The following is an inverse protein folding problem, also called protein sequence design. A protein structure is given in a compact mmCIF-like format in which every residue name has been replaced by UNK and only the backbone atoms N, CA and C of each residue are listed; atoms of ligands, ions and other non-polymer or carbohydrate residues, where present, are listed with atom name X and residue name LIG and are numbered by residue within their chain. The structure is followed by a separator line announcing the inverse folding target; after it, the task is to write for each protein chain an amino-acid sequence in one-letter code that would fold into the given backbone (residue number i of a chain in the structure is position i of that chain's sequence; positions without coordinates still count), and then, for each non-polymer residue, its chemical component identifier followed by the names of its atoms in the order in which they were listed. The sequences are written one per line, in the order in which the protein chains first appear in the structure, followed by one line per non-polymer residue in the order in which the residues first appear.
data_IF_646123316757
#
_entry.id   IF_646123316757
#
_cell.length_a   1.000
_cell.length_b   1.000
_cell.length_c   1.000
_cell.angle_alpha   90.00
_cell.angle_beta   90.00
_cell.angle_gamma   90.00
#
_symmetry.space_group_name_H-M   'P 1'
#
loop_
_entity.id
_entity.type
_entity.pdbx_description
1 polymer ?
#
# COMPACT_ATOMS: atom_id res chain seq x y z
N UNK A 1 0.18 5.26 41.41
CA UNK A 1 0.94 3.62 41.49
C UNK A 1 0.06 3.05 40.99
N UNK A 2 -0.99 2.38 41.43
CA UNK A 2 -1.67 0.98 41.27
C UNK A 2 -1.95 0.50 39.52
N UNK A 3 -2.33 1.81 38.70
CA UNK A 3 -2.39 1.32 37.54
C UNK A 3 -1.40 1.35 36.80
N UNK A 4 0.02 2.01 37.12
CA UNK A 4 1.02 2.19 36.41
C UNK A 4 1.76 0.76 36.85
N UNK A 5 1.68 0.14 37.80
CA UNK A 5 2.34 -1.34 38.24
C UNK A 5 1.17 -2.08 37.76
N UNK A 6 -0.11 -2.27 37.02
CA UNK A 6 -1.06 -3.16 36.74
C UNK A 6 -0.24 -3.32 35.50
N UNK A 7 -0.19 -1.79 34.17
CA UNK A 7 0.25 -2.03 33.11
C UNK A 7 1.70 -2.32 33.37
N UNK A 8 2.64 -1.97 33.69
CA UNK A 8 3.67 -2.52 34.11
C UNK A 8 4.05 -4.40 34.51
N UNK A 9 3.07 -4.31 34.85
CA UNK A 9 3.06 -6.13 35.11
C UNK A 9 2.30 -6.79 34.00
N UNK A 10 1.72 -6.54 33.67
CA UNK A 10 0.50 -6.65 32.14
C UNK A 10 1.65 -6.82 31.10
N UNK A 11 2.59 -5.77 30.96
CA UNK A 11 3.50 -5.86 29.97
C UNK A 11 4.72 -6.90 30.22
N UNK A 12 4.86 -6.95 31.31
CA UNK A 12 5.58 -8.21 31.32
C UNK A 12 5.56 -9.51 31.53
N UNK A 13 4.17 -9.76 31.71
CA UNK A 13 2.97 -10.75 31.90
C UNK A 13 3.39 -11.62 30.10
N UNK A 14 3.07 -10.20 29.32
CA UNK A 14 2.56 -10.67 27.85
C UNK A 14 3.93 -10.88 27.10
N UNK A 15 4.69 -10.11 27.58
CA UNK A 15 6.82 -10.23 26.90
C UNK A 15 7.44 -11.28 27.32
N UNK A 16 7.49 -11.76 28.69
CA UNK A 16 8.10 -12.50 29.25
C UNK A 16 7.70 -14.03 29.60
N UNK A 17 6.46 -14.17 29.54
CA UNK A 17 5.78 -15.43 30.07
C UNK A 17 4.62 -15.74 28.74
N UNK A 18 4.24 -15.32 27.84
CA UNK A 18 3.08 -15.66 26.84
C UNK A 18 4.11 -15.44 25.35
N UNK A 19 5.02 -14.66 25.42
CA UNK A 19 5.75 -14.69 23.89
C UNK A 19 6.97 -16.05 24.05
N UNK A 20 7.19 -16.38 22.50
CA UNK A 20 7.74 -17.41 22.07
C UNK A 20 8.65 -17.39 22.10
N UNK A 21 10.14 -18.04 23.23
CA UNK A 21 11.03 -17.79 23.82
C UNK A 21 11.89 -18.41 22.78
N UNK A 22 12.11 -18.69 21.50
CA UNK A 22 12.53 -19.21 20.48
C UNK A 22 13.38 -18.19 19.74
N UNK A 23 12.24 -16.68 19.60
CA UNK A 23 12.29 -15.42 18.85
C UNK A 23 13.21 -14.82 19.80
N UNK A 24 13.49 -14.52 21.26
CA UNK A 24 13.36 -13.53 21.87
C UNK A 24 14.69 -12.61 21.57
N UNK A 25 16.38 -13.72 21.18
CA UNK A 25 17.13 -13.02 21.15
C UNK A 25 17.68 -12.34 19.21
N UNK A 26 16.30 -12.69 18.47
CA UNK A 26 16.46 -12.42 17.32
C UNK A 26 16.28 -10.96 17.12
N UNK A 27 17.03 -10.35 16.23
CA UNK A 27 17.38 -8.92 15.67
C UNK A 27 15.25 -8.33 15.68
N UNK A 28 15.55 -7.07 16.63
CA UNK A 28 14.40 -6.70 16.86
C UNK A 28 12.80 -7.08 17.00
N UNK A 29 13.25 -8.37 18.23
CA UNK A 29 12.28 -9.05 18.81
C UNK A 29 12.02 -8.86 20.49
N UNK A 30 13.09 -7.89 20.50
CA UNK A 30 13.28 -7.91 22.37
C UNK A 30 11.69 -6.84 22.96
N UNK A 31 11.30 -6.26 22.05
CA UNK A 31 10.06 -5.12 21.94
C UNK A 31 9.36 -4.75 20.68
N UNK A 32 7.87 -4.17 20.21
CA UNK A 32 7.86 -3.88 19.34
C UNK A 32 8.12 -2.21 19.48
N UNK A 33 8.47 -1.38 20.22
CA UNK A 33 8.71 -0.07 19.90
C UNK A 33 10.11 0.32 19.50
N UNK A 34 10.69 -0.75 18.96
CA UNK A 34 11.92 -0.14 17.98
C UNK A 34 11.54 -0.49 16.29
N UNK A 35 10.09 -1.30 16.18
CA UNK A 35 9.70 -1.50 15.19
C UNK A 35 8.74 -0.25 14.68
N UNK A 36 7.68 0.05 15.80
CA UNK A 36 6.91 0.97 15.71
C UNK A 36 7.73 2.53 15.37
N UNK A 37 8.60 2.70 15.77
CA UNK A 37 9.20 3.64 15.69
C UNK A 37 10.38 3.62 14.23
N UNK A 38 10.71 2.91 13.50
CA UNK A 38 11.00 2.62 12.45
C UNK A 38 9.63 2.54 11.49
N UNK A 39 8.59 2.29 11.93
CA UNK A 39 7.78 2.73 10.81
C UNK A 39 6.94 4.11 10.70
N UNK A 40 7.18 4.65 12.42
CA UNK A 40 6.79 5.81 12.62
C UNK A 40 8.31 6.98 11.47
N UNK A 41 9.24 6.59 11.78
CA UNK A 41 10.17 7.30 11.23
C UNK A 41 9.96 7.34 9.33
N UNK A 42 9.67 6.03 9.21
CA UNK A 42 9.86 5.99 7.36
C UNK A 42 8.38 6.56 6.87
N UNK A 43 6.65 6.64 7.95
CA UNK A 43 6.30 7.41 7.58
C UNK A 43 6.07 9.04 7.44
N UNK A 44 7.03 9.54 8.37
CA UNK A 44 7.58 10.93 8.70
C UNK A 44 8.49 10.90 7.21
N UNK A 45 9.64 9.98 7.08
CA UNK A 45 10.30 10.55 6.15
C UNK A 45 9.48 10.42 4.36
N UNK A 46 8.87 9.53 4.13
CA UNK A 46 7.94 9.32 2.82
C UNK A 46 7.16 10.58 2.66
N UNK A 47 6.46 11.27 3.75
CA UNK A 47 5.40 12.07 3.74
C UNK A 47 6.42 13.27 3.53
N UNK A 48 7.25 13.59 4.53
CA UNK A 48 7.42 15.58 4.99
C UNK A 48 8.89 15.28 4.31
N UNK A 49 9.89 14.54 4.99
CA UNK A 49 10.47 14.86 4.90
C UNK A 49 11.68 14.20 3.38
N UNK A 50 11.05 13.42 2.79
CA UNK A 50 12.13 13.01 1.50
C UNK A 50 11.02 14.23 0.48
N UNK A 51 9.99 14.53 0.33
CA UNK A 51 9.62 15.68 -0.55
C UNK A 51 9.94 16.76 -0.80
N UNK A 52 10.29 17.12 1.12
CA UNK A 52 11.10 18.67 0.95
C UNK A 52 12.60 18.50 0.68
N UNK A 53 13.12 17.29 0.62
CA UNK A 53 14.52 17.13 0.21
C UNK A 53 14.89 17.26 -1.31
N UNK A 54 13.68 16.94 -2.06
CA UNK A 54 13.26 16.13 -3.60
C UNK A 54 12.92 17.66 -4.45
N UNK A 55 12.31 18.64 -3.71
CA UNK A 55 11.47 20.08 -3.74
C UNK A 55 12.86 20.66 -5.11
N UNK A 56 13.90 20.93 -4.46
CA UNK A 56 14.75 21.44 -5.13
C UNK A 56 15.36 20.88 -6.13
N UNK A 57 15.46 19.41 -6.15
CA UNK A 57 16.30 18.43 -6.79
C UNK A 57 16.54 18.33 -8.09
N UNK A 58 16.75 17.81 -8.91
CA UNK A 58 16.16 16.83 -10.14
C UNK A 58 15.68 15.22 -9.93
N UNK A 59 14.95 14.85 -10.61
CA UNK A 59 14.66 13.62 -9.94
C UNK A 59 15.86 12.16 -10.44
N UNK A 60 16.02 11.39 -10.12
CA UNK A 60 16.97 10.58 -9.70
C UNK A 60 16.97 9.58 -11.00
N UNK A 61 17.88 9.21 -11.93
CA UNK A 61 18.10 8.51 -12.92
C UNK A 61 18.16 6.70 -12.41
N UNK A 62 16.95 6.38 -11.45
CA UNK A 62 17.57 4.83 -10.95
C UNK A 62 16.94 3.60 -11.30
N UNK A 63 17.14 3.61 -12.68
CA UNK A 63 16.63 2.76 -13.62
C UNK A 63 17.15 1.05 -13.23
N UNK A 64 18.76 1.29 -13.16
CA UNK A 64 19.67 0.10 -12.95
C UNK A 64 19.75 -0.21 -11.58
N UNK A 65 19.40 0.60 -10.41
CA UNK A 65 19.29 0.51 -9.49
C UNK A 65 17.46 -0.07 -9.17
N UNK A 66 16.59 0.29 -9.89
CA UNK A 66 15.65 -0.30 -9.48
C UNK A 66 15.10 -2.32 -10.20
N UNK A 67 16.20 -2.06 -11.46
CA UNK A 67 16.10 -3.80 -12.06
C UNK A 67 16.52 -4.27 -10.73
N UNK A 68 18.02 -3.86 -10.44
CA UNK A 68 18.28 -4.96 -9.19
C UNK A 68 17.66 -5.06 -7.70
N UNK A 69 17.23 -4.16 -7.64
CA UNK A 69 16.53 -4.31 -6.31
C UNK A 69 15.04 -5.29 -6.46
N UNK A 70 14.57 -4.80 -7.49
CA UNK A 70 13.22 -5.46 -7.69
C UNK A 70 13.56 -7.11 -8.26
N UNK A 71 14.48 -7.51 -8.46
CA UNK A 71 15.02 -8.59 -8.89
C UNK A 71 15.55 -9.31 -7.75
N UNK A 72 16.27 -8.93 -6.86
CA UNK A 72 16.68 -9.16 -5.49
C UNK A 72 15.37 -9.24 -4.56
N UNK A 73 14.23 -8.25 -4.97
CA UNK A 73 12.82 -9.01 -4.24
C UNK A 73 12.31 -10.35 -4.67
N UNK A 74 12.17 -10.04 -5.77
CA UNK A 74 11.54 -11.22 -6.45
C UNK A 74 12.63 -12.69 -6.21
N UNK A 75 14.11 -12.77 -5.76
CA UNK A 75 14.61 -13.82 -5.66
C UNK A 75 14.39 -14.27 -3.94
N UNK A 76 14.24 -13.04 -3.25
CA UNK A 76 13.86 -12.92 -2.13
C UNK A 76 12.54 -13.44 -1.44
N UNK A 77 11.40 -13.10 -1.99
CA UNK A 77 10.29 -13.34 -1.78
C UNK A 77 9.95 -14.90 -2.30
N UNK A 78 10.65 -15.89 -3.77
CA UNK A 78 10.73 -16.67 -3.92
C UNK A 78 11.20 -18.01 -2.89
N UNK A 79 12.07 -17.84 -2.23
CA UNK A 79 13.43 -18.33 -1.13
C UNK A 79 12.11 -18.35 -0.17
N UNK A 80 11.40 -17.02 0.31
CA UNK A 80 10.58 -17.20 1.60
C UNK A 80 9.32 -17.82 1.19
N UNK A 81 8.92 -17.71 0.17
CA UNK A 81 7.61 -18.71 -0.71
C UNK A 81 8.28 -20.54 -0.27
N UNK A 82 9.54 -21.29 -0.43
CA UNK A 82 9.84 -21.98 -0.98
C UNK A 82 10.52 -22.40 0.93
N UNK A 83 10.84 -21.62 1.79
CA UNK A 83 10.58 -22.08 3.14
C UNK A 83 9.40 -22.11 3.40
N UNK A 84 8.33 -21.62 3.49
CA UNK A 84 7.00 -21.93 4.09
C UNK A 84 6.49 -23.06 3.14
N UNK A 85 6.33 -23.26 2.12
CA UNK A 85 5.91 -24.90 1.38
C UNK A 85 7.04 -25.82 2.52
N UNK A 86 8.19 -25.84 2.76
CA UNK A 86 9.16 -26.52 3.23
C UNK A 86 8.84 -26.61 4.47
N UNK A 87 8.75 -25.88 5.08
CA UNK A 87 8.79 -25.91 6.45
C UNK A 87 6.66 -26.27 7.12
N UNK A 88 6.48 -26.41 6.15
CA UNK A 88 4.92 -27.09 6.37
C UNK A 88 3.47 -27.22 5.43
N UNK A 89 3.58 -25.56 4.93
CA UNK A 89 2.04 -25.91 3.84
C UNK A 89 2.00 -26.43 2.80
N UNK A 90 2.97 -27.45 2.06
CA UNK A 90 3.48 -28.21 1.12
C UNK A 90 3.74 -29.57 1.74
N UNK A 91 4.10 -29.86 2.91
CA UNK A 91 4.68 -31.26 3.47
C UNK A 91 3.20 -31.40 4.74
N UNK A 92 2.68 -30.97 5.44
CA UNK A 92 1.85 -31.79 6.47
C UNK A 92 1.32 -30.57 6.81
N UNK A 93 0.99 -29.19 6.87
CA UNK A 93 -0.33 -28.63 7.57
C UNK A 93 -1.37 -28.64 6.88
N UNK A 94 -2.22 -28.35 8.07
CA UNK A 94 -3.82 -28.63 7.08
C UNK A 94 -4.04 -27.02 7.15
N UNK A 95 -5.30 -27.03 6.03
CA UNK A 95 -5.89 -25.35 5.68
C UNK A 95 -6.69 -25.45 6.64
N UNK A 96 -7.08 -26.27 7.42
CA UNK A 96 -8.48 -25.93 8.79
C UNK A 96 -7.88 -25.55 9.73
N UNK A 97 -7.26 -26.10 10.56
CA UNK A 97 -7.14 -25.97 11.73
C UNK A 97 -5.64 -26.35 11.76
N UNK A 98 -4.46 -25.04 11.93
CA UNK A 98 -2.95 -25.30 12.06
C UNK A 98 -2.39 -25.13 13.09
N UNK A 99 -2.21 -25.63 14.67
CA UNK A 99 -1.45 -25.12 15.44
C UNK A 99 -0.16 -24.61 15.42
N UNK A 100 0.53 -23.70 16.02
CA UNK A 100 1.47 -23.41 16.02
C UNK A 100 2.40 -24.64 16.58
N UNK A 101 3.39 -24.85 16.07
CA UNK A 101 4.31 -25.91 16.56
C UNK A 101 5.65 -24.83 17.49
N UNK A 102 5.85 -24.76 18.99
CA UNK A 102 6.59 -24.44 19.92
C UNK A 102 8.08 -24.85 20.11
N UNK A 103 8.02 -26.59 19.61
CA UNK A 103 9.08 -27.62 19.53
C UNK A 103 10.12 -26.66 19.19
N UNK A 104 11.74 -26.80 20.07
CA UNK A 104 12.71 -26.81 18.89
C UNK A 104 13.25 -27.79 17.97
N UNK A 105 12.04 -28.74 17.23
CA UNK A 105 12.45 -29.58 16.04
C UNK A 105 13.30 -28.49 15.07
N UNK A 106 13.73 -28.96 13.84
CA UNK A 106 14.05 -28.24 13.30
C UNK A 106 13.09 -27.77 12.12
N UNK A 107 12.12 -28.50 11.46
CA UNK A 107 10.87 -27.93 10.88
C UNK A 107 10.32 -26.77 11.96
N UNK A 108 10.01 -26.57 13.36
CA UNK A 108 9.08 -25.99 13.57
C UNK A 108 10.31 -24.54 13.62
N UNK A 109 11.31 -24.53 13.87
CA UNK A 109 12.46 -23.88 13.83
C UNK A 109 12.83 -22.99 12.69
N UNK A 110 12.46 -23.62 11.66
CA UNK A 110 12.61 -23.36 10.09
C UNK A 110 11.50 -22.42 9.96
N UNK A 111 10.47 -22.98 10.55
CA UNK A 111 9.10 -22.08 10.13
C UNK A 111 9.19 -20.75 11.03
N UNK A 112 9.73 -20.73 12.13
CA UNK A 112 9.64 -19.42 12.97
C UNK A 112 10.80 -18.52 12.13
N UNK A 113 11.89 -19.14 11.90
CA UNK A 113 13.09 -18.54 11.60
C UNK A 113 12.29 -17.81 9.66
N UNK A 114 11.75 -18.36 9.32
CA UNK A 114 10.82 -18.12 8.16
C UNK A 114 9.99 -16.54 8.31
N UNK A 115 9.07 -17.40 8.99
CA UNK A 115 8.50 -15.96 9.55
C UNK A 115 8.97 -14.70 9.87
N UNK A 116 10.23 -14.99 10.74
CA UNK A 116 10.95 -13.39 11.17
C UNK A 116 11.78 -13.01 9.79
N UNK A 117 11.86 -13.61 9.35
CA UNK A 117 12.81 -13.43 7.72
C UNK A 117 11.74 -12.80 7.04
N UNK A 118 10.48 -12.85 6.50
CA UNK A 118 9.12 -12.23 6.51
C UNK A 118 8.48 -11.16 7.35
N UNK A 119 9.11 -10.81 8.35
CA UNK A 119 9.11 -10.04 9.26
C UNK A 119 10.15 -8.81 8.88
N UNK A 120 11.20 -9.51 8.35
CA UNK A 120 12.26 -8.53 7.84
C UNK A 120 12.10 -8.10 6.78
N UNK A 121 11.70 -9.01 5.96
CA UNK A 121 11.20 -8.33 4.32
C UNK A 121 10.69 -7.39 4.40
N UNK A 122 9.71 -7.34 4.95
CA UNK A 122 8.26 -5.93 5.18
C UNK A 122 9.31 -4.52 5.37
N UNK A 123 10.14 -4.30 6.35
CA UNK A 123 11.79 -3.31 6.35
C UNK A 123 12.33 -3.59 4.86
N UNK A 124 12.55 -4.02 4.43
CA UNK A 124 13.09 -3.69 2.39
C UNK A 124 12.14 -3.35 1.67
N UNK A 125 10.99 -3.50 2.15
CA UNK A 125 9.77 -3.12 0.53
C UNK A 125 9.98 -1.40 1.32
N UNK A 126 10.53 -0.96 2.12
CA UNK A 126 10.29 0.57 2.51
C UNK A 126 11.36 1.27 1.62
N UNK A 127 12.12 1.06 0.69
CA UNK A 127 12.78 1.34 -0.31
C UNK A 127 11.58 1.71 -1.92
N UNK A 128 10.77 0.96 -1.70
CA UNK A 128 9.57 0.95 -2.94
C UNK A 128 9.40 2.28 -3.04
N UNK A 129 9.10 2.79 -1.91
CA UNK A 129 8.40 4.07 -1.39
C UNK A 129 9.11 5.30 -1.66
N UNK A 130 11.05 5.40 -1.26
CA UNK A 130 11.88 6.04 -1.53
C UNK A 130 12.21 6.17 -2.72
N UNK A 131 12.78 4.87 -3.62
CA UNK A 131 12.59 5.01 -5.03
C UNK A 131 11.43 6.26 -5.78
N UNK A 132 10.02 5.85 -5.11
CA UNK A 132 9.20 6.78 -5.88
C UNK A 132 9.55 8.22 -5.56
N UNK A 133 9.63 8.62 -4.49
CA UNK A 133 10.26 10.12 -4.16
C UNK A 133 11.71 10.26 -4.64
N UNK A 134 12.69 9.81 -4.61
CA UNK A 134 14.21 10.16 -5.20
C UNK A 134 13.47 10.37 -7.22
N UNK A 135 12.82 9.38 -7.75
CA UNK A 135 12.06 9.67 -8.86
C UNK A 135 10.97 10.62 -8.85
N UNK A 136 10.83 11.63 -8.22
CA UNK A 136 9.47 12.69 -8.13
C UNK A 136 8.29 11.85 -8.67
N UNK A 137 7.83 10.81 -8.12
CA UNK A 137 6.94 9.69 -8.73
C UNK A 137 5.70 10.23 -7.48
N UNK A 138 5.28 10.89 -7.40
CA UNK A 138 4.38 11.10 -6.03
C UNK A 138 2.89 10.27 -6.30
N UNK A 139 2.46 10.34 -7.61
CA UNK A 139 1.66 9.52 -8.06
C UNK A 139 1.41 8.32 -7.50
N UNK A 140 2.53 7.75 -7.26
CA UNK A 140 2.75 6.60 -6.95
C UNK A 140 2.62 5.83 -5.10
N UNK A 141 2.80 7.03 -4.64
CA UNK A 141 2.84 7.30 -3.16
C UNK A 141 1.65 7.61 -2.42
N UNK A 142 0.71 6.52 -2.82
CA UNK A 142 -0.83 6.41 -2.82
C UNK A 142 -0.75 6.30 -1.12
N UNK A 143 -1.92 7.00 -0.59
CA UNK A 143 -2.86 6.51 0.87
C UNK A 143 -2.69 5.12 0.83
N UNK A 144 -2.99 4.08 0.35
CA UNK A 144 -2.50 2.55 0.26
C UNK A 144 -1.37 2.45 0.28
N UNK A 145 -0.65 2.77 0.10
CA UNK A 145 0.53 1.97 -0.68
C UNK A 145 1.69 2.81 0.88
N UNK A 146 1.65 4.02 1.51
CA UNK A 146 2.13 4.18 2.97
C UNK A 146 1.49 3.79 3.78
N UNK A 147 0.10 3.47 4.16
CA UNK A 147 -0.94 2.53 4.91
C UNK A 147 0.08 1.44 5.31
N UNK A 148 -0.19 0.81 3.51
CA UNK A 148 0.34 -0.75 3.98
C UNK A 148 1.93 -0.79 4.47
N UNK A 149 2.89 -0.09 3.64
CA UNK A 149 4.11 -0.56 4.25
C UNK A 149 4.78 0.15 5.76
N UNK A 150 3.62 1.11 6.39
CA UNK A 150 3.81 1.67 7.51
C UNK A 150 3.81 0.88 8.43
N UNK A 151 2.17 0.49 8.48
CA UNK A 151 1.30 -0.48 9.84
C UNK A 151 2.30 -2.47 9.21
N UNK A 152 2.41 -2.39 7.96
CA UNK A 152 3.02 -4.19 7.73
C UNK A 152 4.12 -4.82 8.67
N UNK A 153 5.32 -3.99 8.54
CA UNK A 153 6.59 -4.58 9.87
C UNK A 153 6.27 -4.10 11.45
N UNK A 154 4.89 -3.26 12.08
CA UNK A 154 4.41 -3.22 13.10
C UNK A 154 3.13 -4.29 13.58
N UNK A 155 2.51 -4.44 12.58
CA UNK A 155 1.48 -5.93 12.65
C UNK A 155 2.16 -7.47 12.52
N UNK A 156 3.14 -7.52 12.09
CA UNK A 156 3.46 -9.05 11.46
C UNK A 156 4.57 -9.12 13.04
N UNK A 157 5.13 -7.75 13.57
CA UNK A 157 6.13 -8.55 14.76
C UNK A 157 5.34 -8.98 15.57
N UNK A 158 3.78 -8.89 15.78
CA UNK A 158 3.18 -9.53 16.87
C UNK A 158 3.31 -10.90 16.56
N UNK A 159 2.79 -10.71 15.17
CA UNK A 159 2.73 -12.71 14.62
C UNK A 159 4.14 -13.33 14.99
N UNK A 160 5.21 -13.03 14.86
CA UNK A 160 6.46 -13.91 15.26
C UNK A 160 7.13 -13.56 16.68
N UNK A 161 6.93 -12.79 17.28
CA UNK A 161 6.75 -12.60 18.76
C UNK A 161 5.90 -14.32 19.79
N UNK A 162 4.37 -14.00 19.26
CA UNK A 162 3.53 -14.67 19.40
C UNK A 162 3.30 -16.30 19.01
N UNK A 163 3.25 -16.39 17.35
CA UNK A 163 2.45 -16.87 16.99
C UNK A 163 3.48 -17.69 15.43
N UNK A 164 5.15 -17.87 15.64
CA UNK A 164 5.64 -17.26 14.64
C UNK A 164 5.57 -18.99 13.76
N UNK A 165 4.57 -19.23 13.30
CA UNK A 165 4.15 -20.41 12.48
C UNK A 165 2.66 -20.95 12.35
N UNK A 166 1.95 -22.00 11.72
CA UNK A 166 0.60 -22.37 11.92
C UNK A 166 -0.24 -21.66 11.21
N UNK A 167 -1.17 -21.35 11.64
CA UNK A 167 -2.13 -20.57 10.94
C UNK A 167 -2.36 -19.86 10.30
N UNK A 168 -1.43 -18.31 11.41
CA UNK A 168 -1.13 -17.21 11.54
C UNK A 168 -0.20 -17.24 10.04
N UNK A 169 1.02 -17.93 9.95
CA UNK A 169 1.99 -18.20 9.03
C UNK A 169 0.89 -18.12 7.30
N UNK A 170 -0.04 -18.61 7.01
CA UNK A 170 -0.67 -18.71 5.64
C UNK A 170 -1.19 -17.17 4.84
N UNK A 171 -1.13 -16.42 5.48
CA UNK A 171 -1.18 -14.98 5.23
C UNK A 171 0.28 -14.36 4.19
N UNK A 172 1.51 -14.90 5.21
CA UNK A 172 2.88 -15.17 4.71
C UNK A 172 2.86 -15.82 3.49
N UNK A 173 2.47 -16.49 3.39
CA UNK A 173 2.33 -17.96 2.10
C UNK A 173 2.02 -17.05 1.01
N UNK A 174 0.87 -16.74 1.04
CA UNK A 174 0.17 -16.14 0.07
C UNK A 174 0.86 -15.04 -0.52
N UNK A 175 1.21 -14.36 0.58
CA UNK A 175 1.81 -12.62 0.11
C UNK A 175 3.22 -12.78 -0.61
N UNK A 176 3.84 -13.85 -0.17
CA UNK A 176 5.54 -13.84 -0.49
C UNK A 176 4.97 -14.30 -1.99
N UNK A 177 4.23 -15.10 -2.51
CA UNK A 177 3.63 -15.81 -3.91
C UNK A 177 3.35 -14.40 -4.48
N UNK A 178 2.22 -13.86 -4.16
CA UNK A 178 1.46 -12.29 -5.05
C UNK A 178 3.20 -11.71 -5.18
N UNK A 179 4.15 -11.58 -4.14
CA UNK A 179 5.12 -10.38 -4.45
C UNK A 179 5.86 -11.05 -4.98
N UNK A 180 6.56 -12.30 -5.17
CA UNK A 180 7.52 -12.70 -6.55
C UNK A 180 6.47 -12.19 -7.65
N UNK A 181 5.24 -12.17 -8.30
CA UNK A 181 4.82 -11.96 -9.11
C UNK A 181 5.06 -10.30 -9.52
N UNK A 182 4.62 -10.04 -8.36
CA UNK A 182 4.38 -8.21 -8.29
C UNK A 182 6.25 -7.47 -8.67
N UNK A 183 6.89 -8.10 -7.52
CA UNK A 183 8.02 -7.54 -7.89
C UNK A 183 8.98 -7.81 -9.51
N UNK A 184 8.27 -9.06 -9.90
CA UNK A 184 8.55 -9.50 -11.36
C UNK A 184 8.28 -8.25 -12.48
N UNK A 185 6.85 -7.93 -12.07
CA UNK A 185 6.22 -7.11 -13.19
C UNK A 185 7.13 -5.44 -12.78
N UNK A 186 7.16 -5.19 -11.58
CA UNK A 186 8.18 -4.00 -11.39
C UNK A 186 9.17 -4.19 -12.06
N UNK A 187 10.09 -4.97 -11.77
CA UNK A 187 11.10 -5.32 -12.49
C UNK A 187 11.19 -5.15 -14.01
N UNK A 188 10.18 -5.88 -15.18
CA UNK A 188 10.05 -5.74 -16.05
C UNK A 188 9.34 -4.35 -16.45
N UNK A 189 8.84 -3.67 -15.65
CA UNK A 189 8.44 -1.90 -16.29
C UNK A 189 9.78 -1.47 -15.88
N UNK A 190 10.51 -1.90 -15.30
CA UNK A 190 11.96 -0.90 -15.41
C UNK A 190 12.84 -1.58 -16.25
N UNK A 191 12.87 -2.40 -16.77
CA UNK A 191 13.46 -2.09 -18.47
C UNK A 191 13.15 -1.43 -19.92
N UNK A 192 11.96 -1.07 -19.51
CA UNK A 192 12.14 0.81 -20.40
C UNK A 192 10.66 0.62 -21.29
N UNK A 193 10.27 0.88 -21.94
CA UNK A 193 9.43 1.67 -22.97
C UNK A 193 9.43 0.05 -24.01
N UNK A 194 10.60 -0.53 -24.39
CA UNK A 194 10.10 -1.70 -25.31
C UNK A 194 9.76 -3.09 -24.22
N UNK A 195 9.64 -2.91 -23.31
CA UNK A 195 9.17 -3.72 -22.52
C UNK A 195 7.78 -4.14 -21.95
N UNK A 196 7.93 -2.45 -21.77
CA UNK A 196 6.42 -2.60 -20.95
C UNK A 196 4.91 -2.39 -22.04
N UNK A 197 5.30 -2.41 -23.46
CA UNK A 197 4.32 -2.77 -24.08
C UNK A 197 3.83 -3.62 -23.95
N UNK A 198 4.31 -5.26 -23.52
CA UNK A 198 3.84 -6.31 -22.85
C UNK A 198 3.14 -6.54 -21.54
N UNK A 199 3.06 -5.31 -20.84
CA UNK A 199 2.88 -5.03 -19.52
C UNK A 199 1.38 -5.02 -19.04
N UNK A 200 0.39 -5.59 -20.38
CA UNK A 200 -0.97 -5.47 -20.39
C UNK A 200 -1.60 -6.14 -19.60
N UNK A 201 -1.03 -6.88 -18.72
CA UNK A 201 -1.73 -7.96 -17.80
C UNK A 201 -1.54 -7.39 -16.47
N UNK A 202 -1.34 -5.71 -16.01
CA UNK A 202 -1.28 -4.86 -14.90
C UNK A 202 -2.62 -5.04 -14.01
N UNK A 203 -3.67 -4.78 -14.62
CA UNK A 203 -4.98 -5.40 -14.28
C UNK A 203 -5.01 -6.69 -13.48
N UNK A 204 -4.91 -7.72 -13.75
CA UNK A 204 -4.85 -9.14 -13.23
C UNK A 204 -4.14 -9.35 -12.28
N UNK A 205 -2.88 -8.20 -12.07
CA UNK A 205 -2.31 -8.39 -10.80
C UNK A 205 -2.51 -7.35 -9.61
N UNK A 206 -3.54 -6.87 -9.81
CA UNK A 206 -3.87 -6.18 -8.89
C UNK A 206 -5.57 -6.68 -8.53
N UNK A 207 -6.02 -7.79 -9.41
CA UNK A 207 -7.04 -8.56 -9.40
C UNK A 207 -6.27 -9.97 -8.30
N UNK A 208 -4.91 -10.78 -8.74
CA UNK A 208 -4.40 -11.32 -7.83
C UNK A 208 -4.32 -11.09 -5.96
N UNK A 209 -3.59 -9.78 -6.06
CA UNK A 209 -4.01 -9.02 -4.56
C UNK A 209 -5.19 -9.55 -3.68
N UNK A 210 -6.24 -8.83 -4.73
CA UNK A 210 -7.80 -8.87 -3.85
C UNK A 210 -7.85 -10.42 -3.79
N UNK A 211 -7.65 -11.29 -4.63
CA UNK A 211 -7.90 -12.83 -4.30
C UNK A 211 -7.56 -12.97 -3.27
N UNK A 212 -5.85 -12.35 -3.00
CA UNK A 212 -4.88 -12.76 -1.94
C UNK A 212 -6.01 -12.76 -0.70
N UNK A 213 -6.10 -11.14 -0.45
CA UNK A 213 -7.10 -10.58 0.51
C UNK A 213 -8.38 -11.64 0.69
N UNK A 214 -9.02 -11.77 0.14
CA UNK A 214 -10.15 -12.96 0.03
C UNK A 214 -9.50 -14.22 0.63
N UNK A 215 -8.90 -14.86 0.33
CA UNK A 215 -8.03 -16.27 0.73
C UNK A 215 -7.71 -16.32 2.69
N UNK A 216 -6.79 -15.19 2.32
CA UNK A 216 -6.20 -15.37 3.97
C UNK A 216 -7.59 -14.44 4.95
N UNK A 217 -8.34 -13.79 4.34
CA UNK A 217 -9.92 -13.57 4.93
C UNK A 217 -10.68 -14.67 5.44
N UNK A 218 -10.88 -15.73 4.52
CA UNK A 218 -11.54 -17.23 4.64
C UNK A 218 -10.89 -18.06 5.57
N UNK A 219 -9.48 -17.95 5.49
CA UNK A 219 -8.51 -19.23 6.13
C UNK A 219 -8.31 -18.42 7.19
N UNK A 220 -8.52 -17.09 7.84
CA UNK A 220 -8.58 -16.43 9.08
C UNK A 220 -9.93 -17.16 10.08
N UNK A 221 -11.04 -16.56 9.31
CA UNK A 221 -12.45 -16.26 9.76
C UNK A 221 -12.88 -17.90 9.86
N UNK A 222 -12.35 -18.52 9.05
CA UNK A 222 -13.04 -20.53 9.70
C UNK A 222 -12.45 -20.77 11.22
N UNK A 223 -11.49 -19.93 11.61
CA UNK A 223 -11.33 -20.66 13.03
C UNK A 223 -12.26 -19.97 13.96
N UNK A 224 -13.18 -18.92 13.21
CA UNK A 224 -14.49 -18.72 14.37
C UNK A 224 -15.40 -19.29 14.56
N UNK A 225 -15.40 -20.69 13.49
CA UNK A 225 -16.33 -21.62 13.23
C UNK A 225 -15.62 -23.14 14.10
N UNK A 226 -14.44 -23.80 13.80
CA UNK A 226 -14.42 -24.84 13.98
C UNK A 226 -12.49 -24.59 13.99
N UNK A 227 -12.33 -24.33 15.40
CA UNK A 227 -11.38 -24.27 16.20
C UNK A 227 -10.96 -25.36 16.80
N UNK A 228 -10.43 -26.41 16.27
CA UNK A 228 -10.22 -27.73 17.20
C UNK A 228 -8.81 -27.83 17.35
N UNK A 229 -7.94 -27.26 16.73
CA UNK A 229 -6.68 -26.77 17.20
C UNK A 229 -6.20 -25.89 18.48
N UNK A 230 -7.20 -25.30 19.37
CA UNK A 230 -7.13 -24.45 20.54
C UNK A 230 -6.27 -22.87 19.46
N UNK A 231 -5.95 -22.64 18.02
CA UNK A 231 -4.98 -21.39 18.32
C UNK A 231 -6.17 -20.37 18.54
N UNK A 232 -5.23 -19.30 19.04
CA UNK A 232 -5.71 -18.10 19.57
C UNK A 232 -6.39 -17.27 18.69
N UNK A 233 -7.77 -17.58 19.23
CA UNK A 233 -8.94 -16.30 18.46
C UNK A 233 -8.56 -15.22 18.02
N UNK A 234 -7.93 -14.42 19.10
CA UNK A 234 -7.57 -13.15 18.83
C UNK A 234 -6.43 -13.10 17.95
N UNK A 235 -5.23 -13.43 17.35
CA UNK A 235 -4.73 -13.32 16.49
C UNK A 235 -5.40 -13.55 14.93
N UNK A 236 -6.36 -14.86 15.15
CA UNK A 236 -7.01 -15.20 13.67
C UNK A 236 -8.39 -13.95 13.56
N UNK A 237 -8.59 -13.00 14.49
CA UNK A 237 -9.46 -11.33 14.54
C UNK A 237 -8.53 -10.71 14.01
N UNK A 238 -7.31 -10.97 14.25
CA UNK A 238 -6.54 -8.90 13.99
C UNK A 238 -5.70 -9.82 12.47
N UNK A 239 -5.83 -11.06 11.89
CA UNK A 239 -5.35 -10.61 10.80
C UNK A 239 -6.60 -11.03 9.83
N UNK A 240 -7.60 -11.37 10.34
CA UNK A 240 -8.78 -11.29 9.46
C UNK A 240 -9.32 -9.57 9.48
N UNK A 241 -9.16 -8.92 10.14
CA UNK A 241 -9.44 -7.56 10.18
C UNK A 241 -8.46 -6.90 9.64
N UNK A 242 -7.52 -6.80 9.46
CA UNK A 242 -5.83 -6.23 8.86
C UNK A 242 -6.72 -6.94 7.55
N UNK A 243 -6.83 -8.18 6.93
CA UNK A 243 -7.01 -8.38 5.12
C UNK A 243 -8.06 -7.68 5.03
N UNK A 244 -9.36 -7.36 5.95
CA UNK A 244 -10.77 -6.70 5.30
C UNK A 244 -10.16 -5.49 5.23
N UNK A 245 -9.50 -4.80 5.96
CA UNK A 245 -8.90 -3.41 5.71
C UNK A 245 -8.23 -3.17 4.58
N UNK A 246 -7.37 -3.42 4.14
CA UNK A 246 -6.33 -4.14 2.91
C UNK A 246 -7.35 -4.26 1.80
N UNK A 247 -8.43 -4.96 1.84
CA UNK A 247 -9.57 -5.78 0.89
C UNK A 247 -10.39 -4.05 0.34
N UNK A 248 -10.09 -3.39 1.38
CA UNK A 248 -11.61 -2.26 1.14
C UNK A 248 -10.37 -1.02 0.76
N UNK A 249 -9.29 -1.11 0.80
CA UNK A 249 -8.51 -0.21 0.52
C UNK A 249 -8.07 -0.23 -1.19
N UNK A 250 -8.11 -1.59 -1.66
CA UNK A 250 -7.37 -2.30 -2.81
C UNK A 250 -8.69 -2.24 -3.72
N UNK A 251 -9.90 -2.23 -3.24
CA UNK A 251 -11.05 -2.47 -4.03
C UNK A 251 -11.34 -0.82 -4.34
N UNK A 252 -11.19 -0.03 -3.55
CA UNK A 252 -11.08 1.30 -3.55
C UNK A 252 -10.23 1.79 -4.84
N UNK A 253 -8.83 1.34 -4.41
CA UNK A 253 -7.88 1.61 -5.32
C UNK A 253 -8.59 1.58 -6.95
N UNK A 254 -8.97 0.06 -7.11
CA UNK A 254 -9.01 -1.08 -7.97
C UNK A 254 -10.42 -0.15 -9.09
N UNK A 255 -11.40 0.42 -7.89
CA UNK A 255 -12.52 1.10 -9.10
C UNK A 255 -12.09 2.59 -9.42
N UNK A 256 -11.17 3.44 -8.61
CA UNK A 256 -10.58 4.47 -9.43
C UNK A 256 -9.71 4.49 -10.42
N UNK A 257 -9.30 3.06 -10.49
CA UNK A 257 -7.87 2.48 -11.60
C UNK A 257 -8.13 2.34 -12.68
N UNK A 258 -9.21 1.60 -12.73
CA UNK A 258 -9.71 0.81 -13.63
C UNK A 258 -11.40 0.61 -14.27
N UNK A 259 -12.29 0.70 -13.33
CA UNK A 259 -13.61 1.08 -13.25
C UNK A 259 -14.03 2.56 -13.43
N UNK A 260 -13.44 4.02 -13.01
CA UNK A 260 -14.01 5.01 -13.31
C UNK A 260 -13.76 5.30 -14.73
N UNK A 261 -11.74 4.70 -15.02
CA UNK A 261 -11.64 5.37 -16.40
C UNK A 261 -12.44 4.62 -17.18
N UNK A 262 -13.12 3.94 -17.44
CA UNK A 262 -14.16 2.67 -18.57
C UNK A 262 -15.66 4.17 -18.71
N UNK A 263 -15.71 4.47 -17.86
CA UNK A 263 -17.19 5.87 -18.65
C UNK A 263 -16.04 6.90 -19.09
N UNK A 264 -16.63 6.42 -20.99
CA UNK A 264 -16.17 8.03 -21.92
C UNK A 264 -16.72 9.22 -20.94
N UNK A 265 -16.14 10.18 -21.44
CA UNK A 265 -16.92 11.73 -21.37
C UNK A 265 -17.81 12.20 -21.37
N UNK A 266 -19.05 11.31 -21.90
CA UNK A 266 -19.98 11.55 -22.53
C UNK A 266 -20.74 12.14 -21.65
N UNK A 267 -20.76 11.81 -20.35
CA UNK A 267 -21.75 12.60 -19.08
C UNK A 267 -21.69 14.00 -18.60
N UNK A 268 -20.60 14.24 -19.52
CA UNK A 268 -20.09 16.14 -18.99
C UNK A 268 -20.78 16.73 -20.22
N UNK A 269 -20.87 16.10 -21.66
CA UNK A 269 -21.77 17.05 -22.60
C UNK A 269 -23.02 16.81 -22.48
N UNK A 270 -23.71 15.90 -21.90
CA UNK A 270 -25.22 16.05 -21.61
C UNK A 270 -25.95 16.38 -21.20
N UNK A 271 -24.99 17.07 -19.98
CA UNK A 271 -25.44 18.04 -18.47
C UNK A 271 -25.21 19.59 -19.07
N UNK A 272 -24.42 19.88 -20.31
CA UNK A 272 -24.16 21.36 -20.91
C UNK A 272 -25.03 20.96 -22.22
N UNK A 273 -25.96 20.39 -22.79
CA UNK A 273 -26.29 20.53 -23.67
C UNK A 273 -28.14 20.73 -23.32
N UNK A 274 -28.47 20.32 -21.86
CA UNK A 274 -29.61 20.89 -21.35
C UNK A 274 -29.70 21.78 -20.57
N UNK A 275 -28.91 22.83 -20.58
CA UNK A 275 -29.12 23.53 -20.14
C UNK A 275 -29.54 24.97 -20.45
N UNK A 276 -29.13 24.99 -22.14
CA UNK A 276 -29.30 25.86 -23.10
C UNK A 276 -30.45 25.89 -24.12
N UNK A 277 -31.78 25.12 -23.46
CA UNK A 277 -32.90 25.09 -24.15
C UNK A 277 -33.82 25.80 -23.56
N UNK A 278 -34.03 27.26 -23.59
CA UNK A 278 -35.53 27.81 -23.68
C UNK A 278 -35.01 28.95 -23.34
N UNK A 279 -35.76 30.09 -24.21
CA UNK A 279 -36.11 31.36 -24.17
C UNK A 279 -36.34 31.46 -25.59
N UNK A 280 -37.52 31.31 -26.39
CA UNK A 280 -37.96 32.08 -27.38
C UNK A 280 -38.03 33.63 -27.38
N UNK A 281 -37.50 34.28 -27.55
CA UNK A 281 -38.35 35.85 -28.35
C UNK A 281 -37.63 36.03 -30.00
N UNK A 282 -38.73 36.50 -30.92
CA UNK A 282 -38.60 36.74 -32.69
C UNK A 282 -37.47 38.34 -33.05
N UNK A 283 -37.80 38.63 -33.84
CA UNK A 283 -36.28 38.86 -34.46
C UNK A 283 -36.64 40.42 -34.56
N UNK A 284 -35.68 41.62 -34.45
CA UNK A 284 -35.83 42.75 -35.11
C UNK A 284 -34.48 43.50 -35.30
N UNK A 285 -34.35 44.13 -36.71
CA UNK A 285 -33.30 44.66 -37.43
C UNK A 285 -32.62 46.06 -36.43
N UNK A 286 -31.38 46.31 -37.01
CA UNK A 286 -30.55 47.89 -37.17
C UNK A 286 -30.49 48.50 -36.02
N UNK A 287 -29.38 49.21 -36.23
CA UNK A 287 -28.87 50.60 -35.95
C UNK A 287 -27.85 50.75 -34.50
N UNK A 288 -26.35 50.87 -35.14
CA UNK A 288 -25.72 51.68 -34.32
C UNK A 288 -25.68 52.77 -33.22
N UNK A 289 -24.40 52.76 -32.58
CA UNK A 289 -23.88 53.65 -31.37
C UNK A 289 -23.53 53.78 -30.59
N UNK A 290 -22.00 54.06 -29.84
CA UNK A 290 -21.89 54.98 -28.56
C UNK A 290 -21.75 54.54 -27.38
N UNK A 291 -21.21 54.89 -27.05
CA UNK A 291 -20.96 55.36 -25.33
C UNK A 291 -20.05 54.50 -24.05
N UNK A 292 -18.99 54.10 -23.97
CA UNK A 292 -18.45 53.94 -22.42
C UNK A 292 -18.63 54.90 -21.43
N UNK A 293 -18.56 55.01 -19.92
CA UNK A 293 -17.82 53.76 -18.77
C UNK A 293 -18.55 53.60 -17.84
N UNK A 294 -17.75 52.84 -17.45
CA UNK A 294 -17.37 52.87 -15.86
C UNK A 294 -18.40 52.60 -14.55
N UNK A 295 -17.30 51.60 -13.64
CA UNK A 295 -17.42 51.27 -11.92
C UNK A 295 -18.19 50.03 -11.62
N UNK A 296 -17.62 49.13 -11.24
CA UNK A 296 -17.17 48.61 -10.01
C UNK A 296 -18.05 49.12 -8.93
N UNK A 297 -17.94 47.86 -7.73
CA UNK A 297 -18.19 47.58 -6.64
C UNK A 297 -17.89 45.96 -6.05
N UNK A 298 -16.57 45.79 -5.66
CA UNK A 298 -16.19 44.35 -4.71
C UNK A 298 -16.63 45.27 -3.19
N UNK A 299 -17.32 43.93 -2.67
CA UNK A 299 -17.88 43.68 -1.48
C UNK A 299 -17.11 42.24 -0.85
N UNK A 300 -15.60 42.49 -0.05
CA UNK A 300 -15.49 41.50 0.21
C UNK A 300 -16.29 41.01 1.78
N UNK A 301 -16.03 39.82 2.20
CA UNK A 301 -16.22 39.66 3.44
C UNK A 301 -15.41 38.35 3.97
N UNK A 302 -14.61 38.09 4.58
CA UNK A 302 -13.49 37.31 4.53
C UNK A 302 -13.55 36.54 5.77
N UNK A 303 -13.53 35.00 5.23
CA UNK A 303 -13.04 34.05 6.63
C UNK A 303 -11.45 33.69 6.56
N UNK A 304 -10.80 33.74 7.16
CA UNK A 304 -9.00 33.27 7.39
C UNK A 304 -8.24 32.81 6.49
N UNK A 305 -7.41 32.89 5.68
CA UNK A 305 -6.44 33.03 4.53
C UNK A 305 -5.74 31.43 4.84
N UNK A 306 -5.59 30.49 6.31
CA UNK A 306 -4.62 29.84 6.49
C UNK A 306 -5.11 28.22 6.05
N UNK A 307 -6.49 28.33 6.33
CA UNK A 307 -6.82 26.54 5.75
C UNK A 307 -7.66 26.36 4.63
N UNK A 308 -7.30 27.58 3.64
CA UNK A 308 -8.00 27.44 2.44
C UNK A 308 -6.36 27.24 1.34
N UNK A 309 -5.30 27.20 1.65
CA UNK A 309 -4.33 27.17 0.83
C UNK A 309 -3.90 25.53 0.72
N UNK A 310 -3.78 25.26 1.76
CA UNK A 310 -4.02 23.88 2.13
C UNK A 310 -4.99 22.77 1.35
N UNK A 311 -5.97 23.01 1.40
CA UNK A 311 -7.28 22.20 0.33
C UNK A 311 -6.82 22.44 -1.25
N UNK A 312 -6.41 23.96 -1.50
CA UNK A 312 -6.39 24.11 -3.09
C UNK A 312 -5.41 23.54 -3.90
N UNK A 313 -4.12 23.17 -3.24
CA UNK A 313 -2.73 22.76 -3.73
C UNK A 313 -2.88 21.05 -3.99
N UNK A 314 -4.23 20.24 -3.48
CA UNK A 314 -4.26 19.00 -3.68
C UNK A 314 -5.39 18.93 -4.68
N UNK A 315 -6.61 20.17 -5.17
CA UNK A 315 -7.48 19.45 -6.10
C UNK A 315 -6.34 20.03 -7.60
N UNK A 316 -5.86 20.94 -7.37
CA UNK A 316 -4.79 21.54 -8.82
C UNK A 316 -4.06 20.42 -9.21
N UNK A 317 -4.10 19.51 -8.35
CA UNK A 317 -2.39 18.57 -9.37
C UNK A 317 -3.20 17.26 -9.79
N UNK A 318 -4.37 17.44 -10.13
CA UNK A 318 -5.46 16.16 -11.23
C UNK A 318 -5.90 16.67 -12.26
N UNK A 319 -5.43 18.02 -12.72
CA UNK A 319 -5.31 18.58 -14.35
C UNK A 319 -4.69 19.12 -15.08
N UNK A 320 -3.45 19.76 -14.34
CA UNK A 320 -2.86 20.11 -16.05
C UNK A 320 -1.42 19.83 -15.89
N UNK A 321 -0.75 18.45 -16.76
CA UNK A 321 0.41 18.53 -17.37
C UNK A 321 0.91 17.27 -17.83
N UNK A 322 -0.03 16.82 -19.06
CA UNK A 322 0.77 16.28 -20.03
C UNK A 322 0.54 16.42 -20.90
N UNK A 323 1.50 17.55 -21.81
CA UNK A 323 1.41 17.91 -22.99
C UNK A 323 2.49 18.84 -23.23
N UNK A 324 3.66 18.53 -23.59
CA UNK A 324 4.85 19.15 -24.32
C UNK A 324 6.35 18.88 -24.17
N UNK A 325 6.39 17.82 -25.44
CA UNK A 325 7.21 18.04 -26.78
C UNK A 325 8.83 17.80 -26.26
N UNK A 326 9.04 16.38 -27.35
CA UNK A 326 10.21 16.53 -28.53
C UNK A 326 9.90 15.59 -29.73
N UNK A 327 9.45 16.57 -30.47
CA UNK A 327 9.50 15.91 -32.23
C UNK A 327 10.22 17.27 -32.85
N UNK A 328 11.56 16.78 -32.58
CA UNK A 328 12.08 17.90 -33.97
C UNK A 328 12.59 17.13 -35.36
N UNK A 329 11.79 17.31 -36.19
CA UNK A 329 12.42 17.03 -37.81
C UNK A 329 12.42 18.22 -38.46
N UNK A 330 13.57 18.48 -38.49
CA UNK A 330 13.86 19.34 -39.64
C UNK A 330 14.46 19.03 -40.46
N UNK A 331 14.24 18.70 -41.97
CA UNK A 331 15.05 18.62 -42.98
C UNK A 331 15.15 20.09 -43.58
N UNK A 332 16.21 20.60 -44.03
CA UNK A 332 16.67 21.06 -44.98
C UNK A 332 17.94 20.81 -45.76
#
# INVERSE_FOLDING_TARGET
MDLVNKVYGGWRYLMDDLSDPRTNEWPLMSSPFPTIAISLTYAYCVKVLGPRLMENRKPFQLRKVLIVYNAIQVVFSAWLFYEACAAGWATHYSLRCQPVDYSQSPTALRMARGCWWYFFSKFTEFFDTFFFIMRKRYDQVSTLHVIHHGIMPASVWWGVKFTPGGHSSFFGLLNTFVHIIMYAYYMLAAMGPKVQKYLWWKKYLTVLQMIQFVLVMAHAFQLLFWNECNFPSAFAYFIGAHALMFYFLFSNFYKRAYAERKQPKEKVEKQQLVANGNLESEPNKNIEQHSSPMSAHYQSNGKSSFYQAVGKTVEESYSSTRHRVYVGAVNN
#
